data_IF_054698268404
#
_entry.id   IF_054698268404
#
_cell.length_a   1.000
_cell.length_b   1.000
_cell.length_c   1.000
_cell.angle_alpha   90.00
_cell.angle_beta   90.00
_cell.angle_gamma   90.00
#
_symmetry.space_group_name_H-M   'P 1'
#
loop_
_entity.id
_entity.type
_entity.pdbx_description
1 polymer ?
#
# COMPACT_ATOMS: atom_id res chain seq x y z
N UNK A 1 3.45 6.97 31.50
CA UNK A 1 3.51 8.11 30.83
C UNK A 1 5.03 7.98 29.71
N UNK A 2 4.58 8.32 28.37
CA UNK A 2 4.98 7.69 27.15
C UNK A 2 6.10 9.39 26.99
N UNK A 3 7.37 8.51 26.74
CA UNK A 3 8.33 9.19 25.26
C UNK A 3 7.73 9.63 24.11
N UNK A 4 7.66 11.06 24.17
CA UNK A 4 7.40 11.15 22.80
C UNK A 4 8.07 10.81 21.80
N UNK A 5 7.43 10.17 20.48
CA UNK A 5 7.80 9.34 19.70
C UNK A 5 8.48 10.12 18.33
N UNK A 6 9.41 10.34 18.30
CA UNK A 6 10.32 10.79 16.93
C UNK A 6 9.80 10.66 15.67
N UNK A 7 9.53 11.03 14.35
CA UNK A 7 9.86 10.76 13.44
C UNK A 7 10.88 10.94 12.36
N UNK A 8 11.53 9.38 11.71
CA UNK A 8 12.65 9.68 11.38
C UNK A 8 13.02 11.21 10.59
N UNK A 9 12.49 11.86 9.74
CA UNK A 9 12.35 13.71 9.79
C UNK A 9 12.74 14.35 11.02
N UNK A 10 12.11 14.30 12.12
CA UNK A 10 12.23 14.53 13.71
C UNK A 10 13.50 14.68 13.99
N UNK A 11 14.32 13.10 13.92
CA UNK A 11 15.76 12.83 14.42
C UNK A 11 16.68 13.02 12.58
N UNK A 12 16.15 13.40 12.07
CA UNK A 12 17.19 14.18 10.95
C UNK A 12 17.33 15.59 11.36
N UNK A 13 16.59 16.00 11.57
CA UNK A 13 16.00 17.62 12.56
C UNK A 13 17.39 18.05 13.51
N UNK A 14 17.27 17.05 13.90
CA UNK A 14 17.98 17.33 15.54
C UNK A 14 19.86 16.95 15.24
N UNK A 15 19.88 15.96 14.40
CA UNK A 15 21.47 15.86 13.51
C UNK A 15 21.48 17.11 13.02
N UNK A 16 20.97 17.66 12.13
CA UNK A 16 21.02 19.20 11.69
C UNK A 16 21.43 19.84 12.29
N UNK A 17 20.53 20.37 13.75
CA UNK A 17 21.08 21.26 14.88
C UNK A 17 21.57 21.40 15.23
N UNK A 18 22.27 19.55 15.65
CA UNK A 18 23.50 19.81 16.00
C UNK A 18 25.11 20.35 14.79
N UNK A 19 24.48 20.04 13.91
CA UNK A 19 25.80 20.20 12.96
C UNK A 19 25.61 21.93 12.42
N UNK A 20 24.73 22.61 12.64
CA UNK A 20 24.67 24.18 12.98
C UNK A 20 25.29 24.38 14.34
N UNK A 21 25.30 24.06 15.31
CA UNK A 21 25.54 24.27 16.69
C UNK A 21 25.96 23.22 17.62
N UNK A 22 27.77 22.74 17.04
CA UNK A 22 29.02 22.15 17.12
C UNK A 22 28.92 22.27 18.91
N UNK A 23 28.71 23.47 19.75
CA UNK A 23 29.11 23.45 21.12
C UNK A 23 28.00 23.10 22.02
N UNK A 24 27.06 22.95 21.23
CA UNK A 24 25.55 22.43 21.81
C UNK A 24 26.05 21.33 22.88
N UNK A 25 25.73 21.16 24.13
CA UNK A 25 25.50 19.66 24.74
C UNK A 25 24.48 18.75 24.56
N UNK A 26 24.46 17.41 24.60
CA UNK A 26 23.13 16.34 24.44
C UNK A 26 22.21 16.71 25.81
N UNK A 27 22.64 17.40 26.69
CA UNK A 27 21.27 18.23 27.65
C UNK A 27 20.70 19.14 26.96
N UNK A 28 21.63 20.26 25.89
CA UNK A 28 20.58 21.16 25.48
C UNK A 28 20.21 20.71 24.30
N UNK A 29 20.49 20.20 23.11
CA UNK A 29 19.70 19.33 22.62
C UNK A 29 18.53 18.77 22.66
N UNK A 30 18.76 17.81 23.85
CA UNK A 30 17.17 17.55 24.72
C UNK A 30 16.04 18.45 24.71
N UNK A 31 16.50 19.77 25.32
CA UNK A 31 16.08 20.84 25.78
C UNK A 31 15.04 21.67 24.38
N UNK A 32 16.26 21.94 23.53
CA UNK A 32 15.77 22.19 22.53
C UNK A 32 14.31 21.17 21.40
N UNK A 33 14.56 19.96 21.34
CA UNK A 33 13.92 19.46 21.23
C UNK A 33 12.44 19.36 21.78
N UNK A 34 12.28 19.59 22.91
CA UNK A 34 10.89 19.72 23.84
C UNK A 34 10.69 21.38 22.83
N UNK A 35 11.32 22.43 23.11
CA UNK A 35 10.81 23.01 22.26
C UNK A 35 10.36 23.17 20.73
N UNK A 36 11.27 22.65 20.26
CA UNK A 36 10.46 22.10 18.20
C UNK A 36 9.96 21.51 18.27
N UNK A 37 9.70 20.73 19.56
CA UNK A 37 8.82 19.33 18.67
C UNK A 37 7.69 19.16 20.02
N UNK A 38 7.63 19.78 21.31
CA UNK A 38 6.58 19.40 22.43
C UNK A 38 5.69 20.21 21.83
N UNK A 39 4.62 19.66 22.34
CA UNK A 39 3.18 20.60 22.53
C UNK A 39 3.45 21.66 23.03
N UNK A 40 2.60 22.92 22.43
CA UNK A 40 2.07 24.07 23.24
C UNK A 40 2.47 24.48 24.36
N UNK A 41 3.10 25.37 25.07
CA UNK A 41 2.71 26.17 26.54
C UNK A 41 1.52 25.78 27.31
N UNK A 42 0.19 25.85 26.83
CA UNK A 42 -0.91 25.70 27.07
C UNK A 42 -1.54 24.53 26.82
N UNK A 43 -1.27 23.78 26.49
CA UNK A 43 -1.69 22.58 26.30
C UNK A 43 -0.70 21.74 27.39
N UNK A 44 0.42 22.33 28.03
CA UNK A 44 1.11 21.41 29.03
C UNK A 44 0.50 21.31 30.26
N UNK A 45 -0.35 22.28 30.58
CA UNK A 45 -0.93 22.38 32.03
C UNK A 45 -2.32 21.50 32.03
N UNK A 46 -3.17 20.82 30.51
CA UNK A 46 -4.19 19.50 30.65
C UNK A 46 -3.27 17.96 30.22
N UNK A 47 -2.14 18.17 29.36
CA UNK A 47 -1.66 16.83 29.55
C UNK A 47 -1.03 16.16 30.65
N UNK A 48 -1.56 15.20 31.17
CA UNK A 48 -1.07 14.69 32.65
C UNK A 48 0.22 14.23 32.61
N UNK A 49 1.37 15.06 33.23
CA UNK A 49 3.06 14.93 33.20
C UNK A 49 3.86 15.54 32.13
N UNK A 50 4.67 16.50 32.27
CA UNK A 50 5.63 16.97 31.52
C UNK A 50 6.45 16.10 30.85
N UNK A 51 6.35 16.59 29.64
CA UNK A 51 6.80 15.34 29.02
C UNK A 51 7.99 14.99 29.07
N UNK A 52 9.29 13.48 29.69
CA UNK A 52 10.26 13.89 30.20
C UNK A 52 11.05 14.02 29.06
N UNK A 53 12.28 14.66 29.73
CA UNK A 53 13.74 14.87 28.55
C UNK A 53 13.97 13.58 28.22
N UNK A 54 14.30 13.97 26.39
CA UNK A 54 14.77 12.72 26.10
C UNK A 54 16.28 12.27 26.82
N UNK A 55 16.82 11.29 27.22
CA UNK A 55 18.01 10.89 27.55
C UNK A 55 19.20 11.18 27.01
N UNK A 56 19.82 11.36 27.48
CA UNK A 56 21.54 11.60 26.90
C UNK A 56 21.58 10.20 26.37
N UNK A 57 21.69 9.45 26.63
CA UNK A 57 21.20 7.84 25.69
C UNK A 57 20.82 7.77 24.22
N UNK A 58 19.45 8.31 24.56
CA UNK A 58 18.80 8.35 23.17
C UNK A 58 19.00 9.46 22.16
N UNK A 59 19.66 10.66 22.45
CA UNK A 59 20.50 11.47 21.77
C UNK A 59 21.74 10.79 20.87
N UNK A 60 22.41 10.28 21.88
CA UNK A 60 23.84 9.74 21.41
C UNK A 60 23.04 8.33 20.14
N UNK A 61 22.34 7.88 20.61
CA UNK A 61 21.57 6.64 19.52
C UNK A 61 20.95 7.22 18.39
N UNK A 62 20.35 8.58 18.50
CA UNK A 62 20.12 9.38 17.15
C UNK A 62 21.08 9.89 16.09
N UNK A 63 22.17 10.18 17.12
CA UNK A 63 23.71 11.12 16.35
C UNK A 63 24.55 9.71 15.59
N UNK A 64 23.84 8.53 16.58
CA UNK A 64 24.50 6.99 16.03
C UNK A 64 23.68 6.43 14.46
N UNK A 65 22.36 7.04 14.52
CA UNK A 65 21.62 6.35 13.20
C UNK A 65 21.79 7.49 11.98
N UNK A 66 22.88 8.59 12.46
CA UNK A 66 22.40 9.46 11.12
C UNK A 66 22.89 8.66 9.77
N UNK A 67 24.27 7.89 9.03
CA UNK A 67 23.99 7.48 7.94
C UNK A 67 23.05 6.67 7.78
N UNK A 68 22.24 5.76 8.30
CA UNK A 68 21.00 5.01 8.01
C UNK A 68 19.68 6.11 7.49
N UNK A 69 19.75 7.43 8.49
CA UNK A 69 18.49 8.18 8.33
C UNK A 69 18.83 9.17 6.87
N UNK A 70 20.36 9.38 6.75
CA UNK A 70 20.41 10.21 5.18
C UNK A 70 20.44 9.44 4.28
N UNK A 71 20.07 7.80 4.06
CA UNK A 71 19.90 7.13 3.13
C UNK A 71 18.66 6.67 2.54
N UNK A 72 17.95 7.63 3.43
CA UNK A 72 16.44 7.08 3.76
C UNK A 72 15.48 7.94 2.74
N UNK A 73 14.49 7.74 2.19
CA UNK A 73 13.52 8.00 1.12
C UNK A 73 12.83 9.02 1.88
N UNK A 74 12.13 9.45 1.12
CA UNK A 74 11.05 10.81 1.45
C UNK A 74 9.59 9.91 2.38
N UNK A 75 8.91 8.91 2.02
CA UNK A 75 8.18 8.07 2.80
C UNK A 75 8.67 7.51 3.66
N UNK A 76 9.77 7.19 4.23
CA UNK A 76 10.45 6.64 5.19
C UNK A 76 10.82 7.87 6.14
N UNK A 77 11.27 8.61 5.57
CA UNK A 77 11.46 10.05 7.01
C UNK A 77 10.32 10.40 7.52
N UNK A 78 8.99 10.67 6.79
CA UNK A 78 7.48 10.66 6.97
C UNK A 78 7.31 9.94 8.12
N UNK A 79 7.83 8.73 8.53
CA UNK A 79 6.99 7.37 9.32
C UNK A 79 7.78 7.30 10.67
N UNK A 80 7.04 6.94 11.71
CA UNK A 80 7.73 6.95 12.83
C UNK A 80 7.99 5.81 12.99
N UNK A 81 7.68 4.84 12.35
CA UNK A 81 8.33 3.50 12.36
C UNK A 81 8.78 2.97 11.14
N UNK A 82 10.32 2.63 10.67
CA UNK A 82 10.03 1.80 9.89
C UNK A 82 9.76 0.49 9.52
N UNK A 83 8.77 0.27 8.51
CA UNK A 83 8.08 -0.80 8.09
C UNK A 83 8.74 -1.47 7.18
N UNK A 84 9.64 -2.37 8.25
CA UNK A 84 10.74 -3.47 7.28
C UNK A 84 9.07 -4.31 6.80
N UNK A 85 9.76 -4.56 5.12
CA UNK A 85 8.87 -5.36 4.01
C UNK A 85 9.05 -6.56 4.78
N UNK A 86 8.01 -7.60 5.92
CA UNK A 86 8.42 -8.64 5.95
C UNK A 86 8.13 -9.65 4.93
N UNK A 87 8.92 -10.74 4.29
CA UNK A 87 9.36 -11.34 3.18
C UNK A 87 8.74 -10.69 1.84
N UNK A 88 10.03 -9.48 1.43
CA UNK A 88 10.07 -8.95 0.04
C UNK A 88 10.00 -9.80 -0.81
N UNK A 89 10.86 -10.75 -1.24
CA UNK A 89 11.40 -11.82 -2.19
C UNK A 89 9.45 -12.22 -2.62
N UNK A 90 9.16 -13.15 -1.65
CA UNK A 90 7.52 -13.66 -1.46
C UNK A 90 6.94 -12.36 -1.97
N UNK A 91 6.82 -11.67 -1.82
CA UNK A 91 5.56 -10.80 -2.18
C UNK A 91 5.91 -10.29 -3.48
N UNK A 92 7.19 -9.87 -4.22
CA UNK A 92 7.62 -9.79 -5.30
C UNK A 92 7.06 -10.76 -6.25
N UNK A 93 7.53 -12.04 -6.08
CA UNK A 93 6.94 -13.50 -6.07
C UNK A 93 5.49 -13.28 -7.19
N UNK A 94 4.70 -13.36 -5.90
CA UNK A 94 2.81 -13.03 -6.13
C UNK A 94 2.74 -11.68 -7.18
N UNK A 95 3.24 -10.81 -6.85
CA UNK A 95 3.16 -9.58 -8.07
C UNK A 95 3.59 -9.92 -9.26
N UNK A 96 4.69 -10.62 -9.88
CA UNK A 96 5.18 -11.12 -10.88
C UNK A 96 4.41 -12.47 -11.54
N UNK A 97 3.80 -12.95 -10.97
CA UNK A 97 2.49 -14.11 -11.43
C UNK A 97 1.07 -13.01 -11.56
N UNK A 98 0.60 -12.02 -10.90
CA UNK A 98 -0.24 -11.91 -11.21
C UNK A 98 -0.28 -11.18 -12.31
N UNK A 99 1.04 -10.36 -12.30
CA UNK A 99 1.19 -9.93 -14.02
C UNK A 99 1.16 -10.50 -14.87
N UNK A 100 1.99 -11.83 -14.89
CA UNK A 100 2.17 -12.56 -16.00
C UNK A 100 0.51 -13.64 -16.04
N UNK A 101 -0.04 -13.13 -15.26
CA UNK A 101 -1.74 -13.90 -14.97
C UNK A 101 -2.56 -12.53 -16.22
N UNK A 102 -2.43 -11.30 -15.74
CA UNK A 102 -2.66 -10.46 -16.41
C UNK A 102 -2.42 -10.83 -18.13
N UNK A 103 -1.14 -10.80 -18.62
CA UNK A 103 -1.02 -10.84 -19.58
C UNK A 103 -1.36 -11.95 -20.59
N UNK A 104 -2.12 -12.78 -19.89
CA UNK A 104 -2.71 -14.28 -20.40
C UNK A 104 -3.99 -13.93 -20.44
N UNK A 105 -4.27 -12.93 -19.76
CA UNK A 105 -5.93 -12.53 -19.82
C UNK A 105 -6.85 -13.54 -18.70
N UNK A 106 -5.94 -14.41 -17.78
CA UNK A 106 -6.60 -14.76 -16.84
C UNK A 106 -6.94 -14.13 -15.56
N UNK A 107 -8.18 -14.10 -15.21
CA UNK A 107 -9.22 -13.88 -13.87
C UNK A 107 -8.59 -13.98 -12.85
N UNK A 108 -8.41 -13.49 -11.62
CA UNK A 108 -7.57 -13.70 -10.79
C UNK A 108 -8.61 -13.36 -9.62
N UNK A 109 -9.00 -14.30 -8.85
CA UNK A 109 -9.49 -13.95 -7.40
C UNK A 109 -8.83 -13.85 -6.66
N UNK A 110 -9.10 -13.68 -5.18
CA UNK A 110 -8.71 -13.46 -3.94
C UNK A 110 -8.02 -14.47 -3.60
N UNK A 111 -8.76 -15.55 -3.67
CA UNK A 111 -8.83 -16.96 -2.74
C UNK A 111 -7.85 -17.51 -3.72
N UNK A 112 -7.56 -17.21 -5.13
CA UNK A 112 -6.41 -18.11 -6.09
C UNK A 112 -4.89 -17.38 -5.47
N UNK A 113 -4.70 -15.92 -5.36
CA UNK A 113 -3.85 -14.83 -5.17
C UNK A 113 -3.66 -15.48 -3.74
N UNK A 114 -4.10 -15.50 -2.47
CA UNK A 114 -4.13 -16.26 -1.16
C UNK A 114 -3.27 -17.78 -1.91
N UNK A 115 -3.72 -18.31 -1.94
CA UNK A 115 -3.39 -19.84 -2.35
C UNK A 115 -2.13 -20.06 -2.83
N UNK A 116 -2.08 -19.23 -3.83
CA UNK A 116 -0.35 -18.73 -4.46
C UNK A 116 0.37 -18.27 -3.77
N UNK A 117 0.23 -17.14 -3.07
CA UNK A 117 0.97 -17.07 -2.40
C UNK A 117 1.75 -18.00 -1.14
N UNK A 118 0.32 -18.79 -0.27
CA UNK A 118 0.87 -19.79 0.43
C UNK A 118 1.70 -21.02 -0.65
N UNK A 119 1.89 -20.86 -1.25
CA UNK A 119 2.39 -22.19 -2.30
C UNK A 119 3.88 -21.43 -2.30
N UNK A 120 4.25 -20.24 -2.91
CA UNK A 120 5.27 -19.40 -2.95
C UNK A 120 6.81 -19.60 -1.64
N UNK A 121 5.56 -19.24 -0.37
CA UNK A 121 6.06 -19.24 1.07
C UNK A 121 6.21 -20.81 1.06
N UNK A 122 5.88 -21.99 0.83
CA UNK A 122 6.14 -23.22 0.79
C UNK A 122 7.58 -23.40 0.40
N UNK A 123 7.26 -23.06 -1.08
CA UNK A 123 8.83 -22.94 -1.65
C UNK A 123 10.19 -21.97 -1.23
N UNK A 124 9.83 -21.25 -0.35
CA UNK A 124 11.28 -20.61 -0.01
C UNK A 124 11.59 -20.66 1.30
N UNK A 125 11.02 -21.57 2.04
CA UNK A 125 11.09 -22.42 3.10
C UNK A 125 10.60 -21.73 4.15
N UNK A 126 9.55 -20.76 4.48
CA UNK A 126 8.84 -20.20 5.11
C UNK A 126 8.24 -20.82 5.73
N UNK A 127 8.08 -20.75 7.30
CA UNK A 127 7.47 -21.63 8.04
C UNK A 127 6.29 -21.51 8.31
N UNK A 128 4.83 -22.95 7.89
CA UNK A 128 3.83 -23.08 8.20
C UNK A 128 3.51 -21.55 9.55
N UNK A 129 2.24 -21.25 9.46
CA UNK A 129 1.91 -20.32 10.08
C UNK A 129 2.49 -19.03 10.30
N UNK A 130 3.38 -18.60 10.32
CA UNK A 130 4.50 -17.09 9.91
C UNK A 130 3.49 -16.29 9.39
N UNK A 131 2.98 -16.98 8.41
CA UNK A 131 2.15 -15.88 7.39
C UNK A 131 1.04 -15.94 7.62
N UNK A 132 0.03 -15.19 7.52
CA UNK A 132 -1.69 -15.51 7.72
C UNK A 132 -2.06 -14.61 6.24
N UNK A 133 -2.13 -15.82 4.98
CA UNK A 133 -2.71 -15.62 3.70
C UNK A 133 -4.07 -15.57 4.03
N UNK A 134 -4.78 -14.43 4.63
CA UNK A 134 -6.15 -13.97 4.08
C UNK A 134 -6.45 -12.55 4.09
N UNK A 135 -8.03 -12.70 3.82
CA UNK A 135 -8.17 -11.08 3.42
C UNK A 135 -7.41 -9.73 4.00
N UNK A 136 -7.20 -9.91 5.50
CA UNK A 136 -6.40 -8.67 5.69
C UNK A 136 -4.87 -8.46 5.22
N UNK A 137 -4.14 -10.28 4.61
CA UNK A 137 -2.89 -9.50 3.74
C UNK A 137 -3.03 -9.08 2.56
N UNK A 138 -4.10 -10.00 1.88
CA UNK A 138 -4.84 -9.58 0.49
C UNK A 138 -4.56 -8.34 0.73
N UNK A 139 -5.78 -7.39 1.02
CA UNK A 139 -6.27 -6.38 1.20
C UNK A 139 -4.91 -5.09 1.20
N UNK A 140 -3.30 -5.16 2.19
CA UNK A 140 -2.41 -4.95 2.15
C UNK A 140 -1.46 -4.90 0.66
N UNK A 141 -1.61 -6.48 0.60
CA UNK A 141 -1.00 -6.01 -0.89
C UNK A 141 -1.68 -5.62 -1.67
N UNK A 142 -2.50 -5.58 -2.29
CA UNK A 142 -3.50 -5.03 -3.73
C UNK A 142 -3.23 -3.41 -3.00
N UNK A 143 -3.18 -3.29 -1.98
CA UNK A 143 -3.14 -1.32 -1.69
C UNK A 143 -1.48 -1.01 -2.02
N UNK A 144 -0.89 -1.66 -1.85
CA UNK A 144 0.80 -1.99 -1.79
C UNK A 144 1.20 -1.98 -3.39
N UNK A 145 0.49 -2.80 -4.19
CA UNK A 145 0.59 -3.11 -5.37
C UNK A 145 -0.15 -2.53 -6.61
N UNK A 146 -1.07 -1.62 -6.40
CA UNK A 146 -2.70 -0.65 -7.01
C UNK A 146 -3.50 -1.44 -7.46
N UNK A 147 -3.41 -2.72 -6.92
CA UNK A 147 -4.28 -3.62 -7.56
C UNK A 147 -5.91 -3.57 -7.53
N UNK A 148 -6.62 -3.78 -8.03
CA UNK A 148 -8.21 -3.55 -7.70
C UNK A 148 -9.18 -4.67 -8.49
N UNK A 149 -9.65 -4.96 -7.62
CA UNK A 149 -10.78 -5.99 -7.88
C UNK A 149 -11.43 -5.27 -9.07
N UNK A 150 -12.13 -5.82 -10.53
CA UNK A 150 -12.92 -5.34 -11.36
C UNK A 150 -14.00 -6.29 -11.46
N UNK A 151 -15.12 -6.32 -11.53
CA UNK A 151 -15.75 -7.38 -11.77
C UNK A 151 -15.81 -7.28 -13.19
N UNK A 152 -15.63 -8.41 -13.95
CA UNK A 152 -15.70 -8.79 -15.49
C UNK A 152 -17.14 -9.12 -15.56
N UNK A 153 -17.98 -8.08 -16.14
CA UNK A 153 -19.37 -8.46 -16.38
C UNK A 153 -18.95 -8.72 -18.54
N UNK A 154 -19.46 -9.67 -18.57
CA UNK A 154 -19.91 -10.07 -20.04
C UNK A 154 -18.89 -10.99 -20.52
N UNK A 155 -19.35 -12.02 -21.54
CA UNK A 155 -18.74 -13.18 -21.83
C UNK A 155 -18.49 -12.42 -23.81
N UNK A 156 -18.14 -11.26 -23.60
CA UNK A 156 -17.34 -10.41 -24.57
C UNK A 156 -15.96 -11.05 -25.02
N UNK A 157 -15.33 -11.92 -24.07
CA UNK A 157 -13.77 -12.48 -24.25
C UNK A 157 -13.88 -13.70 -24.79
N UNK A 158 -15.65 -14.61 -24.78
CA UNK A 158 -15.97 -15.80 -26.09
C UNK A 158 -16.61 -15.58 -26.76
N UNK A 159 -16.45 -14.32 -27.16
CA UNK A 159 -17.34 -14.39 -28.98
C UNK A 159 -16.66 -14.65 -29.77
N UNK A 160 -16.89 -15.79 -30.40
CA UNK A 160 -16.64 -16.04 -32.06
C UNK A 160 -16.70 -15.07 -32.69
N UNK A 161 -15.82 -14.04 -32.71
CA UNK A 161 -15.78 -13.20 -33.74
C UNK A 161 -15.69 -13.55 -35.20
N UNK A 162 -15.14 -14.53 -35.64
CA UNK A 162 -15.29 -15.17 -36.90
C UNK A 162 -17.29 -15.79 -37.09
N UNK A 163 -17.35 -16.44 -36.30
CA UNK A 163 -18.92 -16.59 -36.10
C UNK A 163 -19.86 -14.99 -36.39
N UNK A 164 -19.79 -14.00 -36.23
CA UNK A 164 -20.18 -13.06 -35.50
C UNK A 164 -20.20 -11.98 -37.11
N UNK A 165 -19.25 -12.24 -37.88
CA UNK A 165 -18.80 -11.78 -38.82
C UNK A 165 -19.54 -12.14 -40.51
N UNK A 166 -19.50 -13.71 -39.98
CA UNK A 166 -20.29 -14.47 -40.74
C UNK A 166 -21.87 -14.05 -40.42
N UNK A 167 -22.40 -13.95 -39.36
CA UNK A 167 -24.00 -13.62 -39.18
C UNK A 167 -24.45 -12.55 -39.49
N UNK A 168 -23.18 -11.35 -39.29
CA UNK A 168 -23.79 -9.90 -39.31
C UNK A 168 -24.74 -9.51 -40.45
N UNK A 169 -23.58 -9.64 -41.63
CA UNK A 169 -24.59 -9.20 -42.49
C UNK A 169 -26.24 -10.33 -42.93
N UNK A 170 -26.31 -11.05 -42.49
CA UNK A 170 -27.88 -11.49 -42.71
C UNK A 170 -28.73 -11.31 -41.04
N UNK A 171 -28.09 -10.53 -40.31
CA UNK A 171 -28.76 -9.55 -39.18
C UNK A 171 -29.13 -8.37 -39.88
N UNK A 172 -28.08 -8.28 -40.32
CA UNK A 172 -28.42 -6.05 -41.39
C UNK A 172 -29.29 -6.47 -42.04
N UNK A 173 -29.30 -7.90 -43.21
CA UNK A 173 -30.40 -7.43 -44.01
C UNK A 173 -31.64 -8.33 -43.65
N UNK A 174 -31.90 -9.00 -42.41
CA UNK A 174 -33.03 -8.64 -41.57
C UNK A 174 -33.40 -7.59 -40.78
N UNK A 175 -32.66 -7.00 -40.47
CA UNK A 175 -33.35 -5.37 -39.93
C UNK A 175 -33.13 -4.61 -40.64
N UNK A 176 -32.81 -4.68 -41.75
CA UNK A 176 -33.36 -3.42 -42.85
C UNK A 176 -34.34 -3.51 -43.65
N UNK A 177 -35.53 -4.84 -43.28
CA UNK A 177 -36.98 -4.77 -43.67
C UNK A 177 -37.85 -4.38 -42.84
N UNK A 178 -37.01 -3.63 -41.80
CA UNK A 178 -38.32 -2.81 -40.25
C UNK A 178 -37.70 -1.55 -41.34
N UNK A 179 -38.50 -0.67 -40.39
CA UNK A 179 -38.23 0.66 -40.48
C UNK A 179 -37.39 1.10 -39.16
N UNK A 180 -36.20 2.13 -39.02
CA UNK A 180 -35.52 2.44 -37.84
C UNK A 180 -36.51 2.80 -36.46
N UNK A 181 -37.25 2.88 -36.39
CA UNK A 181 -38.56 3.25 -35.78
C UNK A 181 -38.93 1.62 -34.62
N UNK A 182 -39.19 0.65 -35.72
CA UNK A 182 -39.18 -0.72 -35.35
C UNK A 182 -38.32 -1.74 -34.70
N UNK A 183 -37.07 -0.76 -35.38
CA UNK A 183 -35.72 -1.72 -34.26
C UNK A 183 -35.41 -1.40 -33.11
N UNK A 184 -35.85 -2.01 -32.09
CA UNK A 184 -35.20 -2.37 -30.85
C UNK A 184 -34.12 -2.71 -30.12
N UNK A 185 -33.28 -1.93 -29.47
CA UNK A 185 -32.04 -3.03 -28.47
C UNK A 185 -32.84 -3.58 -27.33
N UNK A 186 -33.16 -4.59 -27.25
CA UNK A 186 -33.43 -5.68 -25.96
C UNK A 186 -32.44 -5.76 -24.88
N UNK A 187 -31.00 -4.98 -24.81
CA UNK A 187 -29.98 -5.00 -23.58
C UNK A 187 -30.67 -4.40 -22.18
N UNK A 188 -31.54 -3.89 -21.84
CA UNK A 188 -32.24 -3.36 -20.55
C UNK A 188 -33.53 -3.97 -20.73
N UNK A 189 -33.80 -4.89 -20.31
CA UNK A 189 -35.17 -5.09 -19.56
C UNK A 189 -35.32 -6.66 -18.22
N UNK A 190 -34.43 -5.84 -17.63
CA UNK A 190 -34.64 -6.59 -16.32
C UNK A 190 -35.83 -5.73 -15.16
N UNK A 191 -36.77 -5.83 -15.35
CA UNK A 191 -38.08 -5.21 -14.58
C UNK A 191 -37.75 -5.51 -13.04
N UNK A 192 -37.35 -4.80 -12.17
CA UNK A 192 -37.38 -4.82 -10.53
C UNK A 192 -38.58 -5.35 -10.15
N UNK A 193 -38.83 -6.02 -9.54
CA UNK A 193 -39.79 -6.57 -8.62
C UNK A 193 -39.54 -7.57 -7.12
#
# INVERSE_FOLDING_TARGET
MSQLRLTNDQKLRIIKHKDDHPSLSRTELGNWKKEAFGPPKSMMKEAFGLPKSMTQASISKIIGMRKELEAMSPSELSAKRPRSVQHPALKEAVALWILQCQHRGVALSGDLTCAKAARFAASMDIPDGSIKFAYGWLYKFQQRHKLRAVRIHGESDSADVAGIEAALPELQAAVAKFAPRDVYNMDETGKYS
#
